data_IF_740889547192
#
_entry.id   IF_740889547192
#
_cell.length_a   1.000
_cell.length_b   1.000
_cell.length_c   1.000
_cell.angle_alpha   90.00
_cell.angle_beta   90.00
_cell.angle_gamma   90.00
#
_symmetry.space_group_name_H-M   'P 1'
#
loop_
_entity.id
_entity.type
_entity.pdbx_description
1 polymer ?
#
# COMPACT_ATOMS: atom_id res chain seq x y z
N UNK A 1 -17.78 33.42 22.13
CA UNK A 1 -15.94 33.41 21.38
C UNK A 1 -15.51 31.72 21.79
N UNK A 2 -15.48 31.58 23.54
CA UNK A 2 -14.62 30.05 23.94
C UNK A 2 -15.08 28.75 23.65
N UNK A 3 -16.25 28.81 23.08
CA UNK A 3 -17.17 27.39 22.38
C UNK A 3 -16.47 27.47 21.37
N UNK A 4 -15.98 28.32 19.94
CA UNK A 4 -15.03 28.50 18.80
C UNK A 4 -13.88 27.24 19.02
N UNK A 5 -13.40 27.71 20.15
CA UNK A 5 -11.66 27.40 20.28
C UNK A 5 -11.60 26.15 20.84
N UNK A 6 -12.70 25.78 21.78
CA UNK A 6 -12.51 24.17 22.26
C UNK A 6 -12.85 23.32 21.19
N UNK A 7 -14.16 23.63 20.28
CA UNK A 7 -14.55 22.93 18.70
C UNK A 7 -13.53 22.83 17.95
N UNK A 8 -12.57 23.75 17.84
CA UNK A 8 -11.47 23.63 16.84
C UNK A 8 -10.14 22.87 17.68
N UNK A 9 -9.97 23.26 18.59
CA UNK A 9 -8.79 22.11 19.51
C UNK A 9 -9.17 20.39 19.58
N UNK A 10 -10.75 19.84 19.42
CA UNK A 10 -11.06 18.87 19.58
C UNK A 10 -10.88 18.39 17.95
N UNK A 11 -11.57 19.20 16.80
CA UNK A 11 -11.03 18.97 15.55
C UNK A 11 -9.35 19.04 15.28
N UNK A 12 -8.94 19.60 15.74
CA UNK A 12 -7.30 19.23 15.79
C UNK A 12 -6.87 17.98 16.28
N UNK A 13 -7.30 17.54 17.69
CA UNK A 13 -7.12 16.27 18.34
C UNK A 13 -7.64 15.11 17.18
N UNK A 14 -8.92 15.28 16.70
CA UNK A 14 -9.53 14.38 15.78
C UNK A 14 -8.46 14.30 14.01
N UNK A 15 -8.02 15.52 13.83
CA UNK A 15 -7.15 15.12 12.53
C UNK A 15 -5.75 14.69 12.85
N UNK A 16 -5.20 14.77 14.29
CA UNK A 16 -3.79 14.58 14.68
C UNK A 16 -4.22 12.56 14.93
N UNK A 17 -5.15 12.29 15.40
CA UNK A 17 -5.44 10.74 15.55
C UNK A 17 -5.93 10.23 14.15
N UNK A 18 -6.36 11.16 13.15
CA UNK A 18 -6.83 10.54 11.94
C UNK A 18 -4.81 10.22 10.91
N UNK A 19 -4.56 11.54 11.21
CA UNK A 19 -3.13 11.22 10.73
C UNK A 19 -2.31 10.27 11.01
N UNK A 20 -2.25 10.39 12.45
CA UNK A 20 -1.36 8.61 13.40
C UNK A 20 -2.11 7.57 12.44
N UNK A 21 -3.23 7.51 12.22
CA UNK A 21 -3.83 6.33 11.96
C UNK A 21 -3.14 5.74 10.17
N UNK A 22 -3.62 6.92 9.88
CA UNK A 22 -2.64 6.99 8.15
C UNK A 22 -1.26 6.23 8.27
N UNK A 23 -0.16 6.89 8.88
CA UNK A 23 0.61 6.77 9.27
C UNK A 23 0.91 5.21 9.21
N UNK A 24 0.19 4.69 10.27
CA UNK A 24 0.26 3.50 10.68
C UNK A 24 -0.18 2.47 9.69
N UNK A 25 -1.21 2.59 8.69
CA UNK A 25 -1.41 1.36 7.99
C UNK A 25 -0.42 1.86 6.95
N UNK A 26 -0.02 3.42 6.11
CA UNK A 26 0.86 3.50 5.53
C UNK A 26 3.01 2.32 5.69
N UNK A 27 3.33 2.63 7.12
CA UNK A 27 4.04 1.78 7.58
C UNK A 27 4.15 0.60 7.39
N UNK A 28 2.67 -0.11 7.57
CA UNK A 28 2.25 -1.36 7.06
C UNK A 28 2.29 -1.53 5.66
N UNK A 29 1.88 -0.68 5.18
CA UNK A 29 1.94 -0.91 3.81
C UNK A 29 3.52 -0.97 2.65
N UNK A 30 4.46 -0.04 3.55
CA UNK A 30 5.80 0.05 3.35
C UNK A 30 6.54 -1.65 3.28
N UNK A 31 6.13 -2.19 4.62
CA UNK A 31 6.65 -3.34 5.07
C UNK A 31 5.99 -4.43 3.83
N UNK A 32 5.12 -4.55 3.68
CA UNK A 32 4.26 -5.46 2.34
C UNK A 32 4.95 -5.70 1.24
N UNK A 33 5.81 -4.04 0.99
CA UNK A 33 6.35 -3.97 -0.24
C UNK A 33 7.51 -4.50 -0.59
N UNK A 34 8.19 -5.12 -1.74
CA UNK A 34 9.25 -5.72 -2.26
C UNK A 34 10.50 -4.50 -1.71
N UNK A 35 11.63 -4.83 -2.18
CA UNK A 35 12.78 -3.32 -1.70
C UNK A 35 13.18 -3.09 -2.96
N UNK A 36 12.55 -1.80 -3.09
CA UNK A 36 13.01 -1.42 -4.40
C UNK A 36 12.73 0.18 -4.12
N UNK A 37 12.88 1.25 -5.52
CA UNK A 37 12.67 2.64 -5.16
C UNK A 37 10.93 3.10 -4.86
N UNK A 38 9.90 1.76 -4.82
CA UNK A 38 8.52 2.25 -4.71
C UNK A 38 8.70 2.47 -3.09
N UNK A 39 9.06 1.34 -2.72
CA UNK A 39 8.79 1.19 -1.18
C UNK A 39 9.76 2.10 -0.70
N UNK A 40 11.05 2.56 -0.84
CA UNK A 40 12.30 3.74 -0.71
C UNK A 40 11.27 5.03 -0.50
N UNK A 41 10.18 5.49 -1.53
CA UNK A 41 9.82 6.39 -1.72
C UNK A 41 8.70 6.34 -1.06
N UNK A 42 7.89 5.53 -0.87
CA UNK A 42 6.71 5.82 0.49
C UNK A 42 7.19 5.70 1.29
N UNK A 43 8.41 5.14 1.96
CA UNK A 43 9.19 5.06 3.51
C UNK A 43 9.78 6.79 3.79
N UNK A 44 9.97 7.52 2.68
CA UNK A 44 10.36 8.67 2.92
C UNK A 44 8.87 9.59 3.48
N UNK A 45 7.83 9.47 2.54
CA UNK A 45 6.85 9.89 2.52
C UNK A 45 6.13 9.64 3.84
N UNK A 46 6.47 8.84 4.68
CA UNK A 46 5.65 8.27 5.86
C UNK A 46 6.52 9.31 7.00
N UNK A 47 7.97 9.07 6.83
CA UNK A 47 8.74 9.86 7.60
C UNK A 47 8.42 11.29 7.65
N UNK A 48 8.29 11.91 6.52
CA UNK A 48 7.79 13.47 6.20
C UNK A 48 6.61 13.46 6.86
N UNK A 49 5.53 12.80 6.71
CA UNK A 49 4.23 12.58 7.77
C UNK A 49 3.98 12.73 8.71
N UNK A 50 5.42 11.89 9.27
CA UNK A 50 5.14 11.64 10.56
C UNK A 50 5.71 12.90 11.25
N UNK A 51 7.09 13.64 10.85
CA UNK A 51 7.98 14.97 11.07
C UNK A 51 6.32 16.16 11.01
N UNK A 52 5.36 16.21 10.15
CA UNK A 52 4.27 17.31 9.80
C UNK A 52 3.27 16.75 11.02
N UNK A 53 2.78 15.84 11.63
CA UNK A 53 2.51 15.44 12.49
C UNK A 53 2.52 15.88 14.23
N UNK A 54 3.82 15.38 14.12
CA UNK A 54 4.49 15.93 15.21
C UNK A 54 4.65 17.66 15.13
N UNK A 55 4.85 17.92 14.17
CA UNK A 55 4.45 19.67 14.36
C UNK A 55 3.02 20.05 14.47
N UNK A 56 1.81 19.42 14.43
CA UNK A 56 0.70 19.61 14.57
C UNK A 56 0.58 19.03 15.98
N UNK A 57 1.08 18.79 16.45
CA UNK A 57 0.94 18.06 17.98
C UNK A 57 1.31 19.11 18.92
N UNK A 58 2.83 19.44 18.34
CA UNK A 58 3.03 20.35 19.28
C UNK A 58 2.37 22.27 18.86
N UNK A 59 2.05 22.62 18.06
CA UNK A 59 1.04 23.67 17.70
C UNK A 59 -0.30 23.77 18.19
N UNK A 60 -1.07 22.04 18.56
CA UNK A 60 -2.03 22.38 18.74
C UNK A 60 -2.92 23.56 19.83
N UNK A 61 -1.86 23.05 20.88
CA UNK A 61 -2.56 24.54 21.69
C UNK A 61 -2.57 25.90 21.63
N UNK A 62 -1.18 26.29 20.52
CA UNK A 62 -1.39 27.26 20.22
C UNK A 62 -1.72 28.12 19.27
N UNK A 63 -2.43 27.00 18.34
CA UNK A 63 -3.23 27.17 16.91
C UNK A 63 -3.68 25.86 16.65
N UNK A 64 -4.80 25.54 17.14
CA UNK A 64 -5.41 24.55 16.77
C UNK A 64 -5.83 24.32 15.22
N UNK A 65 -6.70 25.64 14.33
CA UNK A 65 -7.02 25.73 13.17
C UNK A 65 -5.45 25.38 12.31
N UNK A 66 -4.48 26.39 12.54
CA UNK A 66 -2.90 25.08 11.81
C UNK A 66 -2.77 23.29 11.83
N UNK A 67 -2.75 23.16 12.94
CA UNK A 67 -2.83 21.77 13.55
C UNK A 67 -3.54 21.09 12.82
N UNK A 68 -5.18 21.15 12.32
CA UNK A 68 -5.94 20.44 12.06
C UNK A 68 -5.49 20.49 10.65
N UNK A 69 -5.46 21.63 10.02
CA UNK A 69 -4.63 21.45 8.61
C UNK A 69 -3.46 20.85 8.33
N UNK A 70 -2.41 20.52 8.74
CA UNK A 70 -1.56 20.06 9.05
C UNK A 70 -1.56 18.45 8.52
N UNK A 71 -2.18 18.11 10.00
CA UNK A 71 -2.07 16.80 10.36
C UNK A 71 -3.17 16.27 9.08
N UNK A 72 -4.34 16.95 8.64
CA UNK A 72 -5.15 16.58 7.32
C UNK A 72 -4.46 16.49 6.08
N UNK A 73 -3.53 17.26 5.94
CA UNK A 73 -2.50 17.13 4.78
C UNK A 73 -1.38 16.10 4.93
N UNK A 74 -0.81 15.55 5.95
CA UNK A 74 -0.21 14.43 6.07
C UNK A 74 -0.84 13.46 5.69
N UNK A 75 -2.13 13.35 6.31
CA UNK A 75 -2.75 12.30 5.86
C UNK A 75 -3.02 12.03 4.66
N UNK A 76 -3.73 12.85 3.73
CA UNK A 76 -3.74 13.28 2.47
C UNK A 76 -2.54 13.01 1.28
N UNK A 77 -1.56 13.27 2.24
CA UNK A 77 -0.27 12.97 1.27
C UNK A 77 -0.26 11.56 1.60
N UNK A 78 -0.31 10.74 2.51
CA UNK A 78 -0.04 9.09 2.63
C UNK A 78 -0.99 8.77 1.77
N UNK A 79 -2.12 8.88 1.80
CA UNK A 79 -3.28 8.23 1.47
C UNK A 79 -2.99 8.25 -0.41
N UNK A 80 -2.75 9.37 -1.16
CA UNK A 80 -2.10 9.66 -2.45
C UNK A 80 -1.15 8.91 -2.31
N UNK A 81 0.09 9.01 -2.02
CA UNK A 81 1.18 8.17 -1.51
C UNK A 81 0.87 6.57 -2.17
N UNK A 82 -0.04 6.00 -1.23
CA UNK A 82 -0.46 4.20 -1.49
C UNK A 82 -1.29 4.38 -2.58
N UNK A 83 -2.18 5.32 -2.77
CA UNK A 83 -2.77 5.16 -4.18
C UNK A 83 -1.47 5.09 -6.05
N UNK A 84 -0.34 5.60 -5.58
CA UNK A 84 0.95 5.36 -6.33
C UNK A 84 1.44 3.98 -6.38
N UNK A 85 1.40 3.23 -5.50
CA UNK A 85 1.94 2.16 -5.00
C UNK A 85 2.45 1.00 -5.22
N UNK A 86 0.41 0.99 -4.59
CA UNK A 86 -0.54 -0.18 -5.33
C UNK A 86 -0.40 -0.92 -6.64
N UNK A 87 0.00 -2.19 -6.45
CA UNK A 87 -0.17 -3.21 -7.87
C UNK A 87 -1.21 -3.10 -8.70
N UNK A 88 -1.71 -2.32 -9.94
CA UNK A 88 -2.52 -1.47 -10.68
C UNK A 88 -2.58 -0.66 -11.52
N UNK A 89 -1.43 0.52 -11.29
CA UNK A 89 -1.07 1.39 -12.18
C UNK A 89 -1.90 2.76 -11.57
N UNK A 90 -1.03 4.08 -11.99
CA UNK A 90 -1.67 4.77 -11.35
C UNK A 90 -2.96 5.70 -12.19
N UNK A 91 -3.88 4.78 -13.50
CA UNK A 91 -5.21 4.96 -13.82
C UNK A 91 -6.09 4.34 -13.17
N UNK A 92 -5.94 3.16 -12.08
CA UNK A 92 -6.72 2.56 -11.59
C UNK A 92 -7.45 3.44 -10.08
N UNK A 93 -6.46 4.52 -9.60
CA UNK A 93 -5.79 5.81 -8.58
C UNK A 93 -6.70 6.61 -8.14
N UNK A 94 -6.66 7.12 -9.96
CA UNK A 94 -7.62 8.54 -9.86
C UNK A 94 -9.21 8.17 -9.43
N UNK A 95 -9.82 7.07 -10.04
CA UNK A 95 -11.13 6.96 -10.07
C UNK A 95 -11.87 6.42 -8.55
N UNK A 96 -10.79 6.10 -7.66
CA UNK A 96 -11.12 5.62 -5.91
C UNK A 96 -10.97 6.82 -4.83
N UNK A 97 -10.75 7.77 -5.37
CA UNK A 97 -10.59 9.43 -4.65
C UNK A 97 -12.40 9.33 -3.84
N UNK A 98 -12.62 9.27 -2.57
CA UNK A 98 -14.01 9.14 -2.17
C UNK A 98 -14.65 10.74 -2.34
N UNK A 99 -14.97 10.91 -3.56
CA UNK A 99 -16.08 11.87 -4.14
C UNK A 99 -17.28 11.86 -2.72
N UNK A 100 -17.74 11.31 -2.57
CA UNK A 100 -18.96 11.45 -1.88
C UNK A 100 -18.98 11.35 -0.20
N UNK A 101 -17.87 11.94 0.72
CA UNK A 101 -17.96 11.76 2.01
C UNK A 101 -17.97 13.41 2.73
N UNK A 102 -19.16 13.17 2.90
CA UNK A 102 -19.92 14.93 3.77
C UNK A 102 -19.43 15.13 5.00
N UNK A 103 -18.22 16.06 4.95
CA UNK A 103 -17.35 16.05 6.03
C UNK A 103 -15.85 15.57 6.53
N UNK A 104 -15.17 16.19 7.68
CA UNK A 104 -14.08 16.42 7.53
C UNK A 104 -13.75 14.84 7.88
N UNK A 105 -14.29 14.27 9.55
CA UNK A 105 -14.43 13.13 9.95
C UNK A 105 -14.74 11.96 9.09
N UNK A 106 -15.95 12.31 8.21
CA UNK A 106 -15.71 10.53 7.17
C UNK A 106 -14.86 10.42 6.26
N UNK A 107 -14.84 11.90 5.33
CA UNK A 107 -13.17 11.98 4.63
C UNK A 107 -12.14 11.12 5.25
N UNK A 108 -11.62 12.00 6.38
CA UNK A 108 -10.20 10.96 6.97
C UNK A 108 -10.34 9.10 7.39
N UNK A 109 -12.17 8.95 7.54
CA UNK A 109 -12.08 7.76 7.88
C UNK A 109 -12.22 6.84 6.81
N UNK A 110 -12.74 7.30 5.51
CA UNK A 110 -12.37 6.91 3.97
C UNK A 110 -11.10 6.55 3.59
N UNK A 111 -10.34 7.95 4.09
CA UNK A 111 -8.61 7.91 3.56
C UNK A 111 -7.85 6.46 4.14
N UNK A 112 -8.38 6.14 5.53
CA UNK A 112 -8.38 5.28 6.50
C UNK A 112 -8.04 3.75 5.90
N UNK A 113 -9.99 3.64 5.46
CA UNK A 113 -10.13 2.36 4.70
C UNK A 113 -9.61 2.22 3.31
N UNK A 114 -9.12 3.43 2.56
CA UNK A 114 -8.30 2.84 1.32
C UNK A 114 -7.04 2.65 1.45
N UNK A 115 -6.31 2.94 2.59
CA UNK A 115 -5.05 2.50 2.92
C UNK A 115 -5.07 0.85 3.38
N UNK A 116 -6.13 0.59 3.85
CA UNK A 116 -6.23 -0.87 4.52
C UNK A 116 -6.83 -1.50 3.55
N UNK A 117 -7.52 -1.30 2.35
CA UNK A 117 -7.91 -1.81 1.13
C UNK A 117 -6.18 -2.60 0.15
N UNK A 118 -5.65 -1.08 -0.14
CA UNK A 118 -4.35 -1.25 -0.85
C UNK A 118 -3.40 -1.77 -0.13
N UNK A 119 -3.37 -2.24 1.29
CA UNK A 119 -2.67 -3.09 2.01
C UNK A 119 -3.15 -4.53 2.01
N UNK A 120 -4.41 -4.94 1.46
CA UNK A 120 -5.17 -6.07 1.37
C UNK A 120 -4.33 -6.87 -0.18
N UNK A 121 -4.88 -5.63 -1.08
CA UNK A 121 -4.56 -6.08 -2.87
C UNK A 121 -3.01 -6.53 -2.74
N UNK A 122 -2.03 -5.22 -2.19
CA UNK A 122 -0.40 -5.90 -1.85
C UNK A 122 -0.28 -6.90 -1.38
N UNK A 123 -0.98 -7.53 -0.29
CA UNK A 123 -0.62 -8.93 0.63
C UNK A 123 -0.71 -9.57 -0.49
N UNK A 124 -2.34 -10.08 -1.42
CA UNK A 124 -2.87 -11.05 -2.11
C UNK A 124 -1.98 -10.80 -3.09
N UNK A 125 -1.82 -9.68 -4.02
CA UNK A 125 -0.63 -9.98 -5.04
C UNK A 125 0.96 -10.72 -4.37
N UNK A 126 1.62 -10.36 -3.66
CA UNK A 126 2.61 -10.98 -2.79
C UNK A 126 2.17 -12.76 -2.71
N UNK A 127 0.96 -12.66 -2.62
CA UNK A 127 0.54 -14.67 -2.36
C UNK A 127 0.58 -15.33 -3.29
N UNK A 128 0.12 -14.50 -4.47
CA UNK A 128 0.06 -15.29 -5.71
C UNK A 128 1.36 -14.82 -7.11
N UNK A 129 2.29 -13.94 -6.53
CA UNK A 129 3.85 -14.03 -6.81
C UNK A 129 4.56 -15.03 -6.04
N UNK A 130 4.29 -15.53 -5.17
CA UNK A 130 4.97 -16.46 -4.53
C UNK A 130 3.97 -17.72 -5.06
N UNK A 131 3.17 -17.89 -5.12
CA UNK A 131 2.82 -19.50 -6.15
C UNK A 131 3.24 -19.63 -6.77
N UNK A 132 3.12 -18.47 -7.70
CA UNK A 132 4.13 -18.58 -8.69
C UNK A 132 4.72 -19.03 -9.14
N UNK A 133 6.10 -18.43 -8.67
CA UNK A 133 7.49 -18.93 -8.31
C UNK A 133 7.59 -20.42 -7.69
N UNK A 134 6.67 -20.46 -6.76
CA UNK A 134 6.71 -21.98 -6.81
C UNK A 134 6.57 -22.91 -7.67
N UNK A 135 5.70 -22.71 -8.23
CA UNK A 135 4.90 -23.54 -9.46
C UNK A 135 6.26 -23.83 -10.72
N UNK A 136 6.82 -22.35 -10.97
CA UNK A 136 7.46 -22.63 -11.45
C UNK A 136 9.18 -23.14 -11.13
N UNK A 137 9.14 -23.04 -10.13
CA UNK A 137 10.40 -24.08 -9.35
C UNK A 137 10.06 -25.77 -9.52
N UNK A 138 8.38 -26.31 -8.91
CA UNK A 138 7.98 -27.25 -9.34
C UNK A 138 7.80 -27.45 -11.15
N UNK A 139 7.32 -26.87 -11.40
CA UNK A 139 7.87 -27.14 -12.89
C UNK A 139 9.04 -27.23 -13.72
N UNK A 140 10.29 -26.44 -13.11
CA UNK A 140 11.88 -26.80 -13.71
C UNK A 140 12.05 -27.81 -13.13
N UNK A 141 11.42 -28.49 -12.25
CA UNK A 141 11.85 -29.62 -11.59
C UNK A 141 11.46 -31.15 -12.02
N UNK A 142 9.92 -30.92 -11.91
CA UNK A 142 9.10 -31.78 -12.79
C UNK A 142 9.03 -31.67 -14.54
N UNK A 143 9.53 -31.07 -15.27
CA UNK A 143 9.68 -30.65 -16.41
C UNK A 143 10.76 -31.73 -16.43
N UNK A 144 10.26 -32.92 -17.69
CA UNK A 144 11.45 -34.18 -18.05
C UNK A 144 12.06 -32.42 -18.96
N UNK A 145 13.94 -32.44 -18.57
CA UNK A 145 14.73 -31.43 -19.49
C UNK A 145 14.41 -32.19 -21.40
N UNK A 146 14.50 -30.77 -22.07
CA UNK A 146 14.24 -31.44 -23.24
C UNK A 146 15.21 -32.78 -23.93
N UNK A 147 15.96 -32.91 -23.27
CA UNK A 147 17.04 -33.79 -23.42
C UNK A 147 16.82 -35.14 -23.21
N UNK A 148 15.60 -35.39 -22.22
CA UNK A 148 15.23 -36.66 -21.47
C UNK A 148 13.71 -36.82 -22.47
N UNK A 149 13.46 -36.07 -23.19
CA UNK A 149 12.34 -36.21 -24.17
C UNK A 149 13.04 -36.40 -25.36
N UNK A 150 13.82 -35.72 -25.74
CA UNK A 150 14.80 -36.41 -26.79
C UNK A 150 15.18 -37.91 -27.22
N UNK A 151 15.45 -37.90 -25.69
CA UNK A 151 16.32 -39.39 -25.68
C UNK A 151 14.80 -40.39 -25.48
N UNK A 152 14.43 -39.99 -24.97
CA UNK A 152 12.82 -41.12 -25.23
C UNK A 152 12.50 -41.21 -26.27
N UNK A 153 12.14 -40.25 -27.73
CA UNK A 153 11.41 -40.08 -28.65
C UNK A 153 12.88 -40.90 -29.75
N UNK A 154 14.14 -40.55 -29.05
CA UNK A 154 15.01 -41.15 -29.96
C UNK A 154 14.80 -42.74 -29.34
N UNK A 155 14.69 -43.32 -28.57
CA UNK A 155 14.52 -44.64 -28.42
C UNK A 155 13.45 -45.29 -28.75
N UNK A 156 12.17 -44.50 -28.89
CA UNK A 156 10.67 -44.73 -29.54
C UNK A 156 11.32 -44.91 -31.31
N UNK A 157 11.78 -44.20 -31.56
CA UNK A 157 12.29 -44.05 -33.01
C UNK A 157 13.29 -45.44 -33.48
N UNK A 158 12.93 -46.29 -32.55
CA UNK A 158 14.29 -47.22 -32.99
C UNK A 158 13.41 -48.42 -33.70
N UNK A 159 13.12 -48.55 -34.63
CA UNK A 159 12.58 -49.77 -35.25
C UNK A 159 12.68 -51.06 -34.12
N UNK A 160 12.06 -51.71 -33.46
CA UNK A 160 12.31 -53.08 -33.46
C UNK A 160 12.99 -53.96 -34.24
N UNK A 161 13.78 -54.30 -34.89
CA UNK A 161 14.42 -54.96 -35.61
C UNK A 161 13.59 -56.52 -35.54
N UNK A 162 13.25 -56.40 -36.98
CA UNK A 162 12.77 -58.16 -37.57
C UNK A 162 13.56 -58.88 -37.77
N UNK A 163 13.61 -60.13 -36.52
CA UNK A 163 13.91 -61.23 -36.37
C UNK A 163 13.44 -62.26 -36.33
#
# INVERSE_FOLDING_TARGET
MATTIRTQRAEAKRAIGHAKHAEAEARKLVKTLPQGPARSRLDGLVAEAHATRKAAEAERKVDPRLAARRAAHAATKLERASLRVAPGGARRAQRAAPANATGAEQRAKARAKTLKRRRKQAKSAQKMAKAVARRTIMASISTPTDEKRRKVDAKRARPQGVH
#
